data_IF_471617709388
#
_entry.id   IF_471617709388
#
_cell.length_a   1.000
_cell.length_b   1.000
_cell.length_c   1.000
_cell.angle_alpha   90.00
_cell.angle_beta   90.00
_cell.angle_gamma   90.00
#
_symmetry.space_group_name_H-M   'P 1'
#
loop_
_entity.id
_entity.type
_entity.pdbx_description
1 polymer ?
#
# COMPACT_ATOMS: atom_id res chain seq x y z
N UNK A 1 -11.76 -13.56 1.72
CA UNK A 1 -11.87 -12.53 0.43
C UNK A 1 -12.94 -13.45 -0.50
N UNK A 2 -13.40 -13.24 -1.27
CA UNK A 2 -14.82 -13.87 -2.19
C UNK A 2 -14.03 -14.57 -3.14
N UNK A 3 -12.99 -13.78 -4.28
CA UNK A 3 -12.54 -14.15 -5.07
C UNK A 3 -11.32 -14.79 -4.73
N UNK A 4 -10.15 -15.74 -4.43
CA UNK A 4 -9.13 -16.16 -3.81
C UNK A 4 -8.41 -16.78 -4.87
N UNK A 5 -8.19 -16.72 -6.40
CA UNK A 5 -7.51 -16.33 -7.55
C UNK A 5 -6.84 -15.36 -7.49
N UNK A 6 -7.19 -14.21 -6.77
CA UNK A 6 -6.50 -12.90 -6.40
C UNK A 6 -5.97 -12.56 -5.40
N UNK A 7 -6.43 -13.55 -4.53
CA UNK A 7 -5.52 -13.51 -3.13
C UNK A 7 -3.88 -13.55 -2.97
N UNK A 8 -3.08 -13.25 -2.71
CA UNK A 8 -1.79 -13.27 -2.34
C UNK A 8 -1.39 -13.44 -1.05
N UNK A 9 -0.88 -14.80 -0.42
CA UNK A 9 -0.24 -15.38 0.92
C UNK A 9 0.92 -15.14 1.09
N UNK A 10 2.18 -14.92 -0.19
CA UNK A 10 3.46 -14.83 -0.25
C UNK A 10 3.72 -13.55 0.38
N UNK A 11 4.38 -13.37 1.67
CA UNK A 11 4.66 -12.05 2.76
C UNK A 11 5.04 -11.39 1.67
N UNK A 12 6.43 -11.97 1.25
CA UNK A 12 7.49 -11.10 0.36
C UNK A 12 6.97 -10.12 -0.80
N UNK A 13 6.00 -10.54 -1.86
CA UNK A 13 5.41 -9.72 -2.42
C UNK A 13 4.31 -8.99 -1.71
N UNK A 14 3.77 -9.29 -0.72
CA UNK A 14 3.19 -7.67 0.12
C UNK A 14 4.16 -6.31 0.19
N UNK A 15 5.12 -7.10 1.16
CA UNK A 15 5.94 -6.47 1.12
C UNK A 15 6.73 -5.46 0.23
N UNK A 16 7.13 -6.05 -0.46
CA UNK A 16 7.63 -5.51 -2.10
C UNK A 16 6.64 -4.17 -2.29
N UNK A 17 5.16 -4.80 -2.96
CA UNK A 17 4.44 -3.73 -2.74
C UNK A 17 4.07 -2.46 -1.74
N UNK A 18 4.27 -2.75 -0.20
CA UNK A 18 4.53 -2.01 0.39
C UNK A 18 5.18 -0.96 0.81
N UNK A 19 6.62 -1.16 0.38
CA UNK A 19 7.82 -1.10 0.09
C UNK A 19 7.58 0.34 -0.90
N UNK A 20 6.80 -0.09 -2.33
CA UNK A 20 6.72 0.78 -3.26
C UNK A 20 6.06 2.16 -3.08
N UNK A 21 4.68 2.04 -2.26
CA UNK A 21 4.17 2.96 -2.27
C UNK A 21 4.53 3.70 -1.18
N UNK A 22 4.77 5.17 -1.59
CA UNK A 22 4.57 6.30 -0.50
C UNK A 22 3.83 6.62 0.76
N UNK A 23 2.20 6.56 0.16
CA UNK A 23 1.34 6.92 0.54
C UNK A 23 0.33 5.64 1.11
N UNK A 24 -0.77 6.04 1.84
CA UNK A 24 -1.98 4.79 1.87
C UNK A 24 -3.03 5.89 2.63
N UNK A 25 -4.12 4.94 3.06
CA UNK A 25 -5.42 5.50 3.65
C UNK A 25 -5.63 5.01 5.19
N UNK A 26 -5.55 5.74 5.68
CA UNK A 26 -5.93 5.51 7.09
C UNK A 26 -7.19 5.59 7.74
N UNK A 27 -8.16 4.11 7.63
CA UNK A 27 -8.88 4.79 8.24
C UNK A 27 -9.18 4.26 9.93
N UNK A 28 -10.08 5.68 10.98
CA UNK A 28 -10.22 5.90 11.52
C UNK A 28 -11.86 5.95 12.31
N UNK A 29 -12.34 5.63 13.06
CA UNK A 29 -13.58 6.36 13.86
C UNK A 29 -13.66 7.43 14.87
N UNK A 30 -14.78 8.17 14.15
CA UNK A 30 -14.72 9.30 15.05
C UNK A 30 -16.05 9.12 16.36
N UNK A 31 -15.52 9.96 17.08
CA UNK A 31 -16.47 10.20 18.00
C UNK A 31 -18.31 10.44 18.32
N UNK A 32 -18.27 10.63 16.80
CA UNK A 32 -19.83 10.85 16.69
C UNK A 32 -20.04 9.59 15.38
N UNK A 33 -19.07 8.74 15.32
CA UNK A 33 -19.71 7.55 14.74
C UNK A 33 -19.33 7.54 12.94
N UNK A 34 -18.91 8.36 13.07
CA UNK A 34 -18.65 8.19 11.61
C UNK A 34 -17.20 8.13 10.88
N UNK A 35 -16.97 7.29 9.83
CA UNK A 35 -15.62 6.91 9.80
C UNK A 35 -14.84 7.90 9.10
N UNK A 36 -13.62 8.17 9.51
CA UNK A 36 -12.97 8.76 8.71
C UNK A 36 -11.59 8.05 7.66
N UNK A 37 -11.50 8.60 6.49
CA UNK A 37 -10.21 8.30 5.63
C UNK A 37 -9.37 9.77 5.82
N UNK A 38 -7.78 9.14 6.15
CA UNK A 38 -7.01 10.48 5.88
C UNK A 38 -5.24 9.53 4.94
N UNK A 39 -5.76 10.10 3.96
CA UNK A 39 -4.31 9.72 3.47
C UNK A 39 -3.50 10.19 4.63
N UNK A 40 -1.89 9.26 4.23
CA UNK A 40 -0.80 9.76 4.64
C UNK A 40 0.43 9.06 4.26
N UNK A 41 2.19 9.73 4.72
CA UNK A 41 3.25 9.05 4.20
C UNK A 41 3.19 7.76 5.25
N UNK A 42 3.29 6.42 4.93
CA UNK A 42 3.76 5.44 5.58
C UNK A 42 5.05 4.54 5.45
N UNK A 43 5.49 3.88 6.41
CA UNK A 43 6.63 2.77 6.10
C UNK A 43 5.53 1.59 6.81
N UNK A 44 6.35 0.07 6.10
CA UNK A 44 5.99 -0.68 6.58
C UNK A 44 7.66 -1.21 7.59
N UNK A 45 7.52 -1.86 8.45
CA UNK A 45 8.58 -2.16 9.18
C UNK A 45 8.26 -2.71 10.23
N UNK A 46 9.66 -4.06 9.97
CA UNK A 46 9.23 -5.36 11.52
C UNK A 46 7.63 -5.92 11.50
N UNK A 47 7.09 -6.11 10.38
CA UNK A 47 5.94 -6.56 10.60
C UNK A 47 4.36 -5.69 11.18
N UNK A 48 5.13 -4.13 11.10
CA UNK A 48 3.92 -3.03 11.50
C UNK A 48 3.85 -2.05 10.20
N UNK A 49 2.92 -1.26 10.39
CA UNK A 49 2.35 0.53 9.55
C UNK A 49 3.08 1.58 10.81
N UNK A 50 3.76 2.20 10.15
CA UNK A 50 4.21 3.55 10.80
C UNK A 50 4.22 4.39 9.91
N UNK A 51 3.54 5.37 10.81
CA UNK A 51 3.37 6.78 10.26
C UNK A 51 4.01 8.19 11.23
N UNK A 52 4.00 9.34 10.66
CA UNK A 52 4.68 10.18 11.91
C UNK A 52 3.67 11.19 10.94
N UNK A 53 3.54 12.55 12.19
CA UNK A 53 2.89 13.78 11.94
C UNK A 53 2.99 14.74 13.15
N UNK A 54 1.73 15.43 12.73
CA UNK A 54 1.24 16.40 13.83
C UNK A 54 0.92 15.58 15.33
N UNK A 55 1.18 16.23 16.55
CA UNK A 55 0.85 15.54 17.78
C UNK A 55 -0.70 16.20 18.16
N UNK A 56 -1.17 16.69 17.34
CA UNK A 56 -2.38 17.83 18.09
C UNK A 56 -3.10 17.55 16.61
N UNK A 57 -4.58 17.10 16.05
CA UNK A 57 -5.17 16.63 15.53
C UNK A 57 -6.05 15.62 15.06
N UNK A 58 -6.95 15.92 14.51
CA UNK A 58 -8.39 15.19 14.66
C UNK A 58 -8.17 13.26 14.47
N UNK A 59 -7.46 13.24 13.92
CA UNK A 59 -6.51 11.90 13.69
C UNK A 59 -6.19 11.18 15.30
N UNK A 60 -5.54 12.08 15.89
CA UNK A 60 -5.03 11.60 17.18
C UNK A 60 -6.02 11.90 18.50
N UNK A 61 -7.34 12.49 18.31
CA UNK A 61 -8.39 12.29 19.25
C UNK A 61 -8.95 11.35 18.82
N UNK A 62 -9.66 10.98 17.65
CA UNK A 62 -10.33 9.69 16.95
C UNK A 62 -9.06 8.57 17.48
N UNK A 63 -7.84 8.29 17.10
CA UNK A 63 -7.17 7.48 17.69
C UNK A 63 -7.03 7.00 19.44
N UNK A 64 -7.23 8.01 20.08
CA UNK A 64 -7.29 8.49 21.46
C UNK A 64 -8.99 7.81 22.17
N UNK A 65 -10.10 7.84 21.26
CA UNK A 65 -11.30 7.26 21.42
C UNK A 65 -11.18 5.63 20.93
N UNK A 66 -10.84 5.35 20.35
CA UNK A 66 -10.73 4.12 19.71
C UNK A 66 -9.46 4.00 18.92
N UNK A 67 -8.99 3.22 19.57
CA UNK A 67 -7.47 2.55 18.49
C UNK A 67 -7.53 1.85 17.75
N UNK A 68 -8.52 0.83 17.42
CA UNK A 68 -8.96 -0.08 16.36
C UNK A 68 -9.00 0.57 14.81
N UNK A 69 -8.11 0.44 14.02
CA UNK A 69 -7.71 1.63 12.96
C UNK A 69 -7.91 0.21 11.57
N UNK A 70 -8.15 0.84 10.23
CA UNK A 70 -7.98 0.23 9.24
C UNK A 70 -6.86 0.94 8.24
N UNK A 71 -6.47 0.26 7.27
CA UNK A 71 -5.18 0.91 6.20
C UNK A 71 -5.14 0.02 5.22
N UNK A 72 -5.32 1.11 4.15
CA UNK A 72 -5.38 0.52 2.77
C UNK A 72 -4.56 1.35 2.21
N UNK A 73 -3.75 0.01 1.55
CA UNK A 73 -2.87 0.67 0.31
C UNK A 73 -3.52 0.21 -1.48
N UNK A 74 -3.06 0.74 -2.45
CA UNK A 74 -3.49 0.22 -3.81
C UNK A 74 -2.84 0.92 -4.95
N UNK A 75 -2.78 0.36 -5.80
CA UNK A 75 -1.57 0.87 -6.88
C UNK A 75 -2.99 0.55 -8.55
N UNK A 76 -3.29 0.94 -8.84
CA UNK A 76 -4.05 1.10 -10.51
C UNK A 76 -2.71 0.49 -11.66
N UNK A 77 -3.20 -0.62 -12.38
CA UNK A 77 -1.68 -0.94 -13.30
C UNK A 77 -2.00 -0.31 -14.75
N UNK A 78 -3.74 -1.25 -15.03
CA UNK A 78 -4.55 -0.90 -15.94
C UNK A 78 -5.87 -0.66 -16.23
N UNK A 79 -6.26 -0.05 -16.94
CA UNK A 79 -7.78 -0.24 -17.23
C UNK A 79 -7.91 -1.21 -18.65
N UNK A 80 -8.51 -2.44 -18.39
CA UNK A 80 -8.62 -3.43 -19.61
C UNK A 80 -10.30 -3.20 -19.86
N UNK A 81 -10.24 -2.26 -21.18
CA UNK A 81 -11.25 -2.02 -21.90
C UNK A 81 -12.08 -3.67 -22.20
N UNK A 82 -13.56 -3.40 -22.65
CA UNK A 82 -14.62 -4.71 -22.86
C UNK A 82 -13.49 -5.14 -24.39
N UNK A 83 -13.78 -4.31 -25.16
CA UNK A 83 -13.07 -4.83 -26.73
C UNK A 83 -11.82 -5.28 -27.01
N UNK A 84 -11.08 -5.45 -25.59
CA UNK A 84 -10.17 -6.30 -25.88
C UNK A 84 -10.82 -8.12 -25.94
N UNK A 85 -11.65 -8.58 -25.44
CA UNK A 85 -11.99 -9.21 -25.44
C UNK A 85 -13.59 -9.76 -25.68
N UNK A 86 -14.02 -8.72 -25.76
CA UNK A 86 -15.89 -8.72 -25.82
C UNK A 86 -16.00 -7.58 -27.43
N UNK A 87 -16.46 -7.34 -28.75
CA UNK A 87 -16.48 -6.56 -29.38
C UNK A 87 -17.67 -6.05 -29.45
N UNK A 88 -18.76 -6.49 -28.47
CA UNK A 88 -20.10 -5.93 -28.59
C UNK A 88 -20.17 -5.60 -26.77
N UNK A 89 -20.17 -6.50 -26.12
CA UNK A 89 -20.68 -6.41 -24.65
C UNK A 89 -19.58 -5.63 -23.98
N UNK A 90 -20.50 -4.49 -22.87
CA UNK A 90 -19.10 -3.84 -22.19
C UNK A 90 -18.48 -4.58 -20.73
N UNK A 91 -19.45 -6.20 -20.48
CA UNK A 91 -19.17 -6.17 -19.49
C UNK A 91 -17.64 -6.70 -18.90
N UNK A 92 -17.08 -7.28 -19.33
CA UNK A 92 -15.88 -7.53 -19.33
C UNK A 92 -14.32 -6.11 -19.48
N UNK A 93 -14.61 -5.11 -19.19
CA UNK A 93 -14.14 -4.12 -18.86
C UNK A 93 -13.86 -4.29 -17.25
N UNK A 94 -12.44 -3.92 -17.07
CA UNK A 94 -12.06 -3.47 -15.71
C UNK A 94 -11.11 -3.13 -15.16
N UNK A 95 -10.47 -3.12 -14.07
CA UNK A 95 -9.27 -2.24 -13.69
C UNK A 95 -8.14 -3.27 -13.13
N UNK A 96 -7.01 -3.73 -13.39
CA UNK A 96 -6.24 -4.50 -12.82
C UNK A 96 -5.20 -4.21 -11.99
N UNK A 97 -4.87 -4.21 -10.52
CA UNK A 97 -4.74 -3.51 -9.51
C UNK A 97 -3.64 -4.54 -8.81
N UNK A 98 -3.13 -4.02 -7.87
CA UNK A 98 -2.68 -4.23 -6.47
C UNK A 98 -3.48 -3.95 -4.91
N UNK A 99 -3.82 -4.36 -4.35
CA UNK A 99 -4.21 -3.55 -3.33
C UNK A 99 -4.05 -4.47 -2.05
N UNK A 100 -3.60 -4.04 -0.94
CA UNK A 100 -3.77 -4.40 0.63
C UNK A 100 -4.30 -3.40 1.64
N UNK A 101 -5.10 -4.27 2.49
CA UNK A 101 -5.95 -3.63 3.49
C UNK A 101 -5.62 -4.26 4.72
N UNK A 102 -5.27 -3.85 5.74
CA UNK A 102 -4.34 -4.31 6.97
C UNK A 102 -5.99 -3.91 8.23
N UNK A 103 -5.89 -4.30 9.24
CA UNK A 103 -7.05 -3.95 10.62
C UNK A 103 -5.71 -4.08 11.53
N UNK A 104 -5.61 -3.18 12.37
CA UNK A 104 -4.70 -3.30 13.48
C UNK A 104 -5.18 -2.27 14.64
N UNK A 105 -4.66 -2.08 15.92
CA UNK A 105 -4.47 -0.92 17.15
C UNK A 105 -3.21 0.00 16.49
N UNK A 106 -4.09 1.02 17.16
CA UNK A 106 -2.96 2.01 16.73
C UNK A 106 -2.20 2.37 18.12
N UNK A 107 -0.68 3.05 17.70
CA UNK A 107 -0.22 3.45 19.55
C UNK A 107 0.75 4.32 19.08
N UNK A 108 1.25 5.04 19.82
CA UNK A 108 2.03 5.92 19.76
C UNK A 108 3.59 5.64 20.08
N UNK A 109 4.51 5.84 19.48
CA UNK A 109 5.71 5.30 20.13
C UNK A 109 6.23 6.75 20.64
N UNK A 110 6.63 6.33 21.59
CA UNK A 110 7.59 7.69 22.58
C UNK A 110 9.23 7.31 22.84
N UNK A 111 9.91 6.06 22.61
CA UNK A 111 11.16 5.67 22.51
C UNK A 111 11.97 6.43 21.06
N UNK A 112 12.81 7.00 21.59
CA UNK A 112 13.78 7.79 20.52
C UNK A 112 14.20 6.95 19.54
N UNK A 113 14.80 5.97 20.10
CA UNK A 113 15.50 4.77 19.52
C UNK A 113 15.03 4.12 18.46
N UNK A 114 13.29 3.70 18.55
CA UNK A 114 12.88 3.20 17.61
C UNK A 114 11.88 4.48 16.78
N UNK A 115 11.80 5.60 17.32
CA UNK A 115 11.90 7.00 16.07
C UNK A 115 12.63 6.58 14.86
N UNK A 116 13.90 6.51 15.82
CA UNK A 116 15.08 7.01 14.51
C UNK A 116 14.90 5.92 13.55
N UNK A 117 14.67 4.27 14.18
CA UNK A 117 15.25 3.03 13.35
C UNK A 117 14.08 3.09 11.93
N UNK A 118 12.50 3.50 12.40
CA UNK A 118 11.41 3.97 11.34
C UNK A 118 11.80 5.09 10.87
N UNK A 119 12.24 6.38 10.99
CA UNK A 119 12.47 7.48 10.01
C UNK A 119 13.89 7.17 9.03
N UNK A 120 14.86 6.05 9.80
CA UNK A 120 15.65 5.61 8.59
C UNK A 120 14.96 5.12 7.51
N UNK A 121 13.51 4.18 7.94
CA UNK A 121 13.06 3.59 7.03
C UNK A 121 12.48 4.61 5.97
N UNK A 122 11.97 5.50 6.72
CA UNK A 122 11.35 6.09 6.29
C UNK A 122 12.13 6.63 4.94
N UNK A 123 13.37 7.37 5.03
CA UNK A 123 14.25 7.52 3.77
C UNK A 123 15.31 6.74 3.39
N UNK A 124 15.12 5.41 3.45
CA UNK A 124 15.28 4.40 2.81
C UNK A 124 14.29 4.33 1.59
N UNK A 125 12.69 4.60 1.70
CA UNK A 125 11.70 4.64 1.12
C UNK A 125 11.48 6.23 0.20
N UNK A 126 11.79 7.03 0.93
CA UNK A 126 11.67 8.27 0.14
C UNK A 126 12.69 8.92 -0.39
N UNK A 127 13.55 8.33 0.05
CA UNK A 127 15.39 9.09 -0.47
C UNK A 127 16.20 8.17 -1.18
N UNK A 128 15.75 7.00 -1.67
CA UNK A 128 17.11 5.74 -1.62
C UNK A 128 18.57 5.90 -2.15
N UNK A 129 18.35 7.26 -2.96
CA UNK A 129 19.62 7.91 -3.30
C UNK A 129 20.47 8.62 -2.50
N UNK A 130 20.12 8.64 -1.23
CA UNK A 130 20.77 9.16 0.12
C UNK A 130 21.12 10.87 0.19
N UNK A 131 21.87 11.27 0.31
CA UNK A 131 22.00 12.96 0.96
C UNK A 131 21.35 13.72 1.71
N UNK A 132 21.02 12.58 2.76
CA UNK A 132 20.96 13.21 4.13
C UNK A 132 22.17 12.48 5.23
N UNK A 133 22.38 12.99 6.26
CA UNK A 133 23.35 12.21 7.27
C UNK A 133 22.16 11.03 8.44
N UNK A 134 22.42 9.85 8.44
CA UNK A 134 21.85 9.05 9.33
C UNK A 134 21.42 9.83 10.64
N UNK A 135 19.85 8.92 10.84
CA UNK A 135 19.62 10.22 12.16
C UNK A 135 20.94 9.33 13.46
N UNK A 136 21.37 10.73 14.17
CA UNK A 136 22.13 10.34 15.30
C UNK A 136 21.58 11.28 16.46
N UNK A 137 21.19 10.47 17.41
CA UNK A 137 20.70 9.95 18.59
C UNK A 137 21.42 11.40 19.73
N UNK A 138 22.40 11.15 19.60
CA UNK A 138 23.76 12.14 20.46
C UNK A 138 24.05 13.51 19.72
N UNK A 139 23.12 13.20 18.46
CA UNK A 139 22.92 15.12 17.36
C UNK A 139 21.77 15.81 18.13
N UNK A 140 21.71 16.88 19.20
CA UNK A 140 20.54 17.27 19.97
C UNK A 140 19.79 18.29 18.81
N UNK A 141 19.98 18.59 17.95
CA UNK A 141 19.21 18.91 16.56
C UNK A 141 18.30 17.74 16.26
N UNK A 142 18.92 16.82 15.85
CA UNK A 142 18.23 15.57 15.36
C UNK A 142 17.15 14.87 16.56
N UNK A 143 17.72 14.92 17.76
CA UNK A 143 17.07 14.07 19.03
C UNK A 143 15.62 15.49 19.17
N UNK A 144 15.87 16.62 18.83
CA UNK A 144 14.60 17.75 19.16
C UNK A 144 13.69 17.63 17.91
N UNK A 145 13.95 17.37 16.70
CA UNK A 145 13.35 17.14 15.18
C UNK A 145 12.33 15.79 15.71
N UNK A 146 13.16 14.50 16.00
CA UNK A 146 12.37 13.09 16.44
C UNK A 146 11.35 13.49 17.37
N UNK A 147 11.69 14.10 18.53
CA UNK A 147 10.75 14.45 19.43
C UNK A 147 9.66 15.35 19.29
N UNK A 148 9.90 16.64 18.00
CA UNK A 148 9.39 17.77 17.76
C UNK A 148 7.69 16.82 16.90
N UNK A 149 7.77 15.38 16.47
CA UNK A 149 6.97 14.98 15.80
C UNK A 149 6.61 13.69 16.51
N UNK A 150 5.20 13.36 16.29
CA UNK A 150 4.19 12.01 17.09
C UNK A 150 4.77 10.79 16.04
N UNK A 151 4.93 9.87 16.15
CA UNK A 151 4.87 8.26 15.79
C UNK A 151 4.16 7.69 16.29
N UNK A 152 3.36 6.87 15.05
CA UNK A 152 2.49 5.85 15.69
C UNK A 152 2.97 4.99 14.31
N UNK A 153 2.42 3.68 15.36
CA UNK A 153 2.45 2.46 15.15
C UNK A 153 1.34 1.76 15.25
N UNK A 154 0.54 1.36 13.76
CA UNK A 154 -0.24 0.52 14.04
C UNK A 154 -0.30 -0.94 14.06
N UNK A 155 -0.39 -1.71 15.21
CA UNK A 155 0.59 -3.34 15.28
C UNK A 155 -1.14 -3.69 14.55
N UNK A 156 -0.32 -4.59 13.52
CA UNK A 156 -0.76 -5.65 12.71
C UNK A 156 -1.40 -6.64 12.91
N UNK A 157 -2.85 -6.90 12.73
CA UNK A 157 -3.86 -7.91 13.80
C UNK A 157 -3.99 -8.42 12.42
N UNK A 158 -4.56 -8.42 11.40
CA UNK A 158 -4.46 -8.83 9.90
C UNK A 158 -4.43 -7.95 8.78
N UNK A 159 -4.36 -8.80 7.91
CA UNK A 159 -3.61 -8.27 6.08
C UNK A 159 -4.28 -9.16 5.25
N UNK A 160 -4.74 -8.87 4.33
CA UNK A 160 -5.18 -9.23 3.19
C UNK A 160 -4.65 -8.65 1.82
N UNK A 161 -4.01 -9.40 0.69
CA UNK A 161 -3.36 -8.57 -0.35
C UNK A 161 -4.47 -9.07 -1.17
N UNK A 162 -4.75 -8.14 -2.58
CA UNK A 162 -5.63 -8.66 -3.49
C UNK A 162 -5.00 -8.24 -4.66
N UNK A 163 -4.18 -9.09 -5.58
CA UNK A 163 -3.54 -8.61 -6.93
C UNK A 163 -4.36 -9.25 -7.75
N UNK A 164 -4.86 -8.32 -8.71
CA UNK A 164 -5.45 -8.67 -10.07
C UNK A 164 -5.24 -8.60 -11.32
N UNK A 165 -4.48 -9.31 -11.93
CA UNK A 165 -4.09 -9.45 -13.52
C UNK A 165 -4.61 -10.27 -14.79
N UNK A 166 -5.80 -10.71 -14.16
CA UNK A 166 -6.71 -11.56 -15.31
C UNK A 166 -6.51 -13.05 -15.33
N UNK A 167 -6.23 -13.31 -14.01
CA UNK A 167 -5.78 -14.54 -13.08
C UNK A 167 -7.13 -15.59 -13.68
N UNK A 168 -8.49 -15.07 -13.50
CA UNK A 168 -9.71 -15.96 -14.20
C UNK A 168 -9.95 -15.93 -15.49
N UNK A 169 -9.14 -14.86 -15.99
CA UNK A 169 -9.34 -15.06 -17.54
C UNK A 169 -9.21 -16.13 -18.49
N UNK A 170 -9.54 -16.90 -19.44
CA UNK A 170 -8.88 -18.38 -20.38
C UNK A 170 -7.89 -17.49 -21.08
N UNK A 171 -7.12 -18.19 -21.23
CA UNK A 171 -5.55 -18.27 -21.96
C UNK A 171 -5.97 -17.20 -22.98
N UNK A 172 -6.91 -17.61 -24.22
CA UNK A 172 -7.16 -17.11 -25.10
C UNK A 172 -7.66 -14.88 -25.19
N UNK A 173 -8.29 -15.01 -24.04
CA UNK A 173 -9.19 -13.89 -23.69
C UNK A 173 -7.81 -13.04 -23.17
N UNK A 174 -6.16 -13.85 -22.64
CA UNK A 174 -5.55 -13.45 -21.43
C UNK A 174 -4.47 -12.89 -22.59
N UNK A 175 -4.49 -13.40 -24.12
CA UNK A 175 -3.87 -13.06 -25.40
C UNK A 175 -4.02 -12.11 -25.88
N UNK A 176 -5.29 -11.93 -25.85
CA UNK A 176 -6.05 -10.89 -26.42
C UNK A 176 -6.06 -9.46 -25.68
N UNK A 177 -5.90 -9.35 -24.14
CA UNK A 177 -5.46 -8.64 -23.61
C UNK A 177 -4.38 -8.06 -23.77
N UNK A 178 -3.43 -8.96 -23.73
CA UNK A 178 -1.72 -9.15 -23.75
C UNK A 178 -1.11 -8.16 -25.45
N UNK A 179 -2.10 -8.43 -26.19
CA UNK A 179 -2.35 -7.96 -27.49
C UNK A 179 -2.39 -6.24 -27.51
N UNK A 180 -3.83 -6.13 -26.66
CA UNK A 180 -4.12 -5.20 -27.12
C UNK A 180 -3.49 -3.99 -25.65
N UNK A 181 -2.70 -4.30 -24.79
CA UNK A 181 -2.03 -3.72 -23.91
C UNK A 181 -0.73 -3.24 -24.60
N UNK A 182 -0.27 -4.16 -25.31
CA UNK A 182 1.16 -4.22 -25.76
C UNK A 182 0.81 -2.91 -27.38
N UNK A 183 -0.14 -3.03 -28.13
CA UNK A 183 -0.24 -2.20 -28.96
C UNK A 183 -0.51 -0.84 -28.67
N UNK A 184 -1.49 -0.20 -27.33
CA UNK A 184 -1.90 0.81 -26.58
C UNK A 184 -0.94 1.26 -26.48
N UNK A 185 0.10 0.55 -25.69
CA UNK A 185 1.55 1.04 -24.77
C UNK A 185 1.55 2.90 -24.02
N UNK A 186 0.13 2.15 -23.45
CA UNK A 186 -0.35 3.60 -22.07
C UNK A 186 0.65 3.60 -20.95
N UNK A 187 0.97 4.18 -20.51
CA UNK A 187 1.60 4.10 -18.94
C UNK A 187 1.43 2.88 -18.17
N UNK A 188 1.79 2.59 -17.72
CA UNK A 188 1.93 1.39 -16.87
C UNK A 188 1.74 0.02 -17.61
N UNK A 189 1.47 0.00 -18.98
CA UNK A 189 1.25 -1.27 -20.12
C UNK A 189 1.52 -2.30 -20.03
N UNK A 190 3.43 -1.93 -20.18
CA UNK A 190 4.35 -3.60 -20.33
C UNK A 190 4.49 -3.56 -18.91
N UNK A 191 4.47 -2.85 -17.75
CA UNK A 191 4.22 -3.73 -16.43
C UNK A 191 3.61 -3.80 -16.03
N UNK A 192 2.10 -3.71 -16.17
CA UNK A 192 0.80 -4.98 -16.37
C UNK A 192 1.30 -5.77 -16.95
N UNK A 193 1.57 -6.33 -17.97
CA UNK A 193 1.87 -7.28 -18.75
C UNK A 193 3.08 -8.38 -18.09
N UNK A 194 4.50 -7.57 -17.47
CA UNK A 194 4.80 -8.48 -16.92
C UNK A 194 4.15 -8.99 -15.73
N UNK A 195 3.44 -8.39 -14.86
CA UNK A 195 2.67 -8.73 -13.51
C UNK A 195 1.27 -9.82 -14.19
N UNK A 196 0.90 -9.96 -15.48
CA UNK A 196 0.15 -10.86 -16.22
C UNK A 196 0.81 -12.02 -16.38
N UNK A 197 2.02 -12.07 -16.71
CA UNK A 197 3.10 -13.26 -16.69
C UNK A 197 3.48 -13.61 -15.24
N UNK A 198 3.50 -13.27 -14.26
CA UNK A 198 3.67 -13.43 -13.16
C UNK A 198 2.68 -14.32 -12.42
N UNK A 199 1.58 -13.42 -12.60
CA UNK A 199 0.27 -13.81 -11.56
C UNK A 199 -0.80 -15.28 -12.47
N UNK A 200 -0.24 -15.09 -13.85
CA UNK A 200 -1.22 -15.71 -14.47
C UNK A 200 -0.22 -17.10 -15.01
N UNK A 201 -0.16 -18.38 -13.99
CA UNK A 201 0.47 -19.41 -14.81
C UNK A 201 0.31 -20.20 -15.51
N UNK A 202 -0.45 -20.19 -16.40
CA UNK A 202 -0.19 -21.07 -17.54
C UNK A 202 -0.33 -20.16 -18.46
N UNK A 203 1.45 -19.23 -18.76
CA UNK A 203 1.51 -18.88 -19.90
C UNK A 203 3.18 -19.92 -19.82
N UNK A 204 3.10 -20.66 -19.68
CA UNK A 204 4.82 -21.52 -20.46
C UNK A 204 4.28 -22.58 -21.14
#
# INVERSE_FOLDING_TARGET
MRRKEFSIEEQQEIELFLAEMTFGFLGTLSEDGWPHITPLNFVYHEGDIYFHGSKIGDKMKQMKHDTRVTFSVAKEFALIPSYFTDPTYACPATAFFKSVLLKGTAHLVDDPSLKARVFTAFMQKLQPEGGYEPFNLEDPGYLRQINGVAMVRIQVESMSAKFKFGQNASESKRDQIVAGLSERQALYDEETIEMMKKYCPHHR
#
